data_IF_590499408510
#
_entry.id   IF_590499408510
#
_cell.length_a   1.000
_cell.length_b   1.000
_cell.length_c   1.000
_cell.angle_alpha   90.00
_cell.angle_beta   90.00
_cell.angle_gamma   90.00
#
_symmetry.space_group_name_H-M   'P 1'
#
loop_
_entity.id
_entity.type
_entity.pdbx_description
1 polymer ?
#
# COMPACT_ATOMS: atom_id res chain seq x y z
N UNK A 1 3.91 -8.42 -5.71
CA UNK A 1 4.61 -9.12 -6.65
C UNK A 1 4.14 -10.39 -6.80
N UNK A 2 4.34 -11.23 -7.54
CA UNK A 2 4.23 -12.82 -7.80
C UNK A 2 5.06 -13.62 -8.47
N UNK A 3 5.34 -14.66 -8.02
CA UNK A 3 6.57 -15.63 -8.50
C UNK A 3 6.09 -16.19 -9.97
N UNK A 4 6.49 -16.08 -10.74
CA UNK A 4 5.88 -16.73 -12.30
C UNK A 4 6.15 -18.34 -12.38
N UNK A 5 7.74 -18.61 -11.76
CA UNK A 5 8.26 -19.79 -11.80
C UNK A 5 7.37 -20.90 -11.16
N UNK A 6 6.96 -20.12 -9.71
CA UNK A 6 6.03 -21.14 -9.15
C UNK A 6 4.79 -21.27 -9.36
N UNK A 7 4.22 -20.13 -10.08
CA UNK A 7 3.02 -20.38 -10.52
C UNK A 7 2.74 -21.36 -11.56
N UNK A 8 3.79 -21.80 -12.66
CA UNK A 8 3.65 -22.52 -13.25
C UNK A 8 3.71 -24.22 -13.06
N UNK A 9 4.77 -24.04 -12.14
CA UNK A 9 5.28 -24.87 -11.84
C UNK A 9 3.78 -25.83 -10.73
N UNK A 10 2.98 -25.43 -9.85
CA UNK A 10 1.54 -25.20 -9.31
C UNK A 10 0.57 -25.38 -10.69
N UNK A 11 0.87 -25.09 -11.60
CA UNK A 11 -0.32 -25.41 -13.15
C UNK A 11 -1.12 -24.17 -12.50
N UNK A 12 -0.72 -22.45 -11.48
CA UNK A 12 -2.03 -21.74 -11.76
C UNK A 12 -2.20 -21.05 -13.09
N UNK A 13 -3.11 -19.88 -13.31
CA UNK A 13 -3.58 -19.39 -14.02
C UNK A 13 -2.74 -17.70 -13.53
N UNK A 14 -2.14 -17.26 -14.62
CA UNK A 14 -1.35 -15.67 -14.52
C UNK A 14 -2.30 -14.81 -14.02
N UNK A 15 -1.99 -13.86 -12.61
CA UNK A 15 -3.57 -13.24 -12.27
C UNK A 15 -3.29 -11.65 -12.62
N UNK A 16 -2.38 -11.74 -13.91
CA UNK A 16 -2.46 -10.45 -15.21
C UNK A 16 -4.09 -10.67 -15.62
N UNK A 17 -4.56 -11.43 -16.04
CA UNK A 17 -5.72 -11.89 -16.83
C UNK A 17 -7.20 -11.26 -15.43
N UNK A 18 -6.67 -11.53 -13.96
CA UNK A 18 -7.96 -11.42 -13.42
C UNK A 18 -7.92 -9.92 -13.01
N UNK A 19 -6.69 -8.49 -13.42
CA UNK A 19 -6.59 -7.61 -13.04
C UNK A 19 -7.07 -7.20 -14.70
N UNK A 20 -6.65 -7.29 -15.40
CA UNK A 20 -7.45 -6.62 -16.77
C UNK A 20 -9.03 -6.87 -16.91
N UNK A 21 -9.07 -8.38 -16.45
CA UNK A 21 -10.95 -7.68 -16.21
C UNK A 21 -11.44 -7.45 -15.38
N UNK A 22 -10.94 -6.85 -14.67
CA UNK A 22 -11.22 -6.03 -13.38
C UNK A 22 -11.42 -6.58 -12.06
N UNK A 23 -11.62 -8.44 -12.33
CA UNK A 23 -11.89 -9.06 -10.89
C UNK A 23 -11.12 -9.58 -10.37
N UNK A 24 -9.76 -9.10 -9.95
CA UNK A 24 -8.36 -9.03 -8.97
C UNK A 24 -9.05 -8.71 -7.83
N UNK A 25 -9.90 -9.61 -6.79
CA UNK A 25 -10.08 -8.41 -5.72
C UNK A 25 -10.26 -9.79 -4.52
N UNK A 26 -10.32 -9.22 -3.38
CA UNK A 26 -9.57 -9.76 -2.19
C UNK A 26 -9.93 -11.54 -2.22
N UNK A 27 -11.56 -11.65 -2.38
CA UNK A 27 -11.93 -12.74 -2.46
C UNK A 27 -10.92 -13.80 -3.64
N UNK A 28 -10.75 -13.28 -4.66
CA UNK A 28 -10.19 -13.58 -5.62
C UNK A 28 -8.93 -14.23 -5.06
N UNK A 29 -8.29 -13.17 -4.74
CA UNK A 29 -6.78 -13.44 -4.01
C UNK A 29 -6.78 -14.34 -3.26
N UNK A 30 -7.79 -14.43 -1.90
CA UNK A 30 -7.88 -15.57 -0.75
C UNK A 30 -8.34 -17.04 -1.51
N UNK A 31 -9.43 -17.25 -2.31
CA UNK A 31 -8.76 -18.52 -2.72
C UNK A 31 -8.12 -18.67 -3.98
N UNK A 32 -7.51 -17.93 -4.36
CA UNK A 32 -5.82 -18.19 -5.15
C UNK A 32 -5.25 -19.12 -4.84
N UNK A 33 -4.49 -18.26 -3.37
CA UNK A 33 -3.83 -18.30 -1.80
C UNK A 33 -4.32 -19.81 -0.74
N UNK A 34 -5.15 -20.09 -1.05
CA UNK A 34 -5.78 -21.16 -0.01
C UNK A 34 -5.05 -22.09 0.23
N UNK A 35 -4.55 -22.56 1.35
CA UNK A 35 -4.02 -23.88 1.50
C UNK A 35 -2.66 -24.10 0.72
N UNK A 36 -2.47 -22.99 0.47
CA UNK A 36 -0.65 -22.88 -0.04
C UNK A 36 0.98 -23.14 0.70
N UNK A 37 0.26 -22.99 2.14
CA UNK A 37 1.42 -23.12 3.15
C UNK A 37 1.85 -24.46 3.50
N UNK A 38 3.01 -24.45 3.70
CA UNK A 38 3.80 -26.03 3.66
C UNK A 38 5.12 -25.82 4.46
N UNK A 39 4.97 -26.68 5.28
CA UNK A 39 5.93 -27.09 6.11
C UNK A 39 6.73 -27.79 5.27
N UNK A 40 8.33 -27.14 4.60
CA UNK A 40 9.25 -27.53 4.06
C UNK A 40 10.84 -28.67 4.84
N UNK A 41 10.64 -27.95 6.49
CA UNK A 41 11.72 -28.45 6.91
C UNK A 41 11.00 -30.24 7.98
N UNK A 42 9.57 -30.00 7.54
CA UNK A 42 9.27 -31.04 8.36
C UNK A 42 9.10 -31.32 10.19
N UNK A 43 9.26 -29.88 10.62
CA UNK A 43 9.40 -29.51 12.25
C UNK A 43 8.23 -29.29 13.14
N UNK A 44 7.04 -29.60 12.39
CA UNK A 44 5.62 -28.82 12.13
C UNK A 44 5.58 -27.59 12.98
N UNK A 45 6.66 -26.83 13.17
CA UNK A 45 6.70 -25.18 13.14
C UNK A 45 6.14 -24.40 11.96
N UNK A 46 6.02 -23.05 11.89
CA UNK A 46 5.68 -21.96 10.61
C UNK A 46 6.97 -21.00 10.98
N UNK A 47 7.90 -21.07 9.91
CA UNK A 47 8.53 -20.18 9.96
C UNK A 47 9.24 -19.31 8.81
N UNK A 48 10.25 -18.81 8.95
CA UNK A 48 11.04 -18.28 7.88
C UNK A 48 11.84 -19.47 7.05
N UNK A 49 11.69 -20.83 7.28
CA UNK A 49 12.24 -21.97 6.58
C UNK A 49 11.04 -22.59 5.54
N UNK A 50 10.01 -21.34 5.77
CA UNK A 50 8.55 -22.78 5.35
C UNK A 50 8.69 -21.63 4.01
N UNK A 51 7.84 -22.23 3.52
CA UNK A 51 7.27 -21.61 2.64
C UNK A 51 5.57 -21.14 2.23
N UNK A 52 4.95 -20.25 1.62
CA UNK A 52 3.52 -19.59 2.22
C UNK A 52 2.73 -19.26 0.50
N UNK A 53 2.11 -18.86 0.68
CA UNK A 53 1.32 -18.34 -0.29
C UNK A 53 1.48 -17.06 -0.48
N UNK A 54 1.44 -16.18 0.28
CA UNK A 54 1.56 -14.91 0.58
C UNK A 54 2.54 -13.96 1.96
N UNK A 55 3.54 -13.76 1.47
CA UNK A 55 4.21 -12.72 2.37
C UNK A 55 4.08 -11.50 2.57
N UNK A 56 3.88 -11.34 3.95
CA UNK A 56 3.38 -9.30 4.35
C UNK A 56 3.98 -8.85 5.56
N UNK A 57 4.09 -7.98 5.65
CA UNK A 57 4.19 -7.17 7.30
C UNK A 57 3.32 -7.02 7.55
N UNK A 58 2.93 -6.41 8.55
CA UNK A 58 1.93 -5.64 9.52
C UNK A 58 1.76 -4.50 9.06
N UNK A 59 2.81 -3.61 8.69
CA UNK A 59 2.48 -2.19 8.17
C UNK A 59 2.04 -2.41 6.40
N UNK A 60 2.38 -3.72 6.08
CA UNK A 60 1.83 -4.04 4.61
C UNK A 60 0.15 -4.25 4.59
N UNK A 61 -0.33 -4.69 5.25
CA UNK A 61 -1.72 -4.45 6.00
C UNK A 61 -2.34 -3.43 5.70
N UNK A 62 -1.91 -2.11 6.02
CA UNK A 62 -2.66 -0.80 6.19
C UNK A 62 -2.98 -0.52 4.63
N UNK A 63 -1.94 -0.87 3.81
CA UNK A 63 -2.44 -0.40 2.32
C UNK A 63 -3.51 -0.97 1.87
N UNK A 64 -4.39 -2.31 2.47
CA UNK A 64 -5.60 -2.47 2.47
C UNK A 64 -6.47 -1.76 2.84
N UNK A 65 -6.33 -0.90 3.15
CA UNK A 65 -7.66 0.46 3.95
C UNK A 65 -7.85 1.30 2.75
N UNK A 66 -6.41 1.67 2.02
CA UNK A 66 -6.73 2.48 0.68
C UNK A 66 -6.99 1.76 -0.51
N UNK A 67 -6.48 0.77 -0.87
CA UNK A 67 -6.85 -0.07 -1.88
C UNK A 67 -8.33 -0.65 -2.04
N UNK A 68 -8.94 -0.92 -0.81
CA UNK A 68 -10.18 -1.09 -0.87
C UNK A 68 -11.41 0.08 -0.84
N UNK A 69 -10.58 1.42 -1.64
CA UNK A 69 -11.36 2.57 -1.40
C UNK A 69 -12.14 2.90 -0.28
N UNK A 70 -10.90 2.85 0.80
CA UNK A 70 -12.18 3.23 2.31
C UNK A 70 -11.44 5.14 2.13
N UNK A 71 -12.64 5.86 2.71
CA UNK A 71 -11.97 7.37 2.86
C UNK A 71 -11.75 7.52 4.05
N UNK A 72 -10.89 8.21 4.52
CA UNK A 72 -10.51 8.16 5.96
C UNK A 72 -11.02 9.21 6.57
N UNK A 73 -11.36 10.66 5.88
CA UNK A 73 -11.69 12.32 6.03
C UNK A 73 -12.17 12.54 5.07
N UNK A 74 -13.33 13.17 5.03
CA UNK A 74 -13.63 14.28 3.77
C UNK A 74 -13.56 15.67 4.72
N UNK A 75 -12.88 16.51 3.88
CA UNK A 75 -12.63 18.07 4.39
C UNK A 75 -13.65 19.19 3.27
N UNK A 76 -14.15 20.03 3.90
CA UNK A 76 -14.99 20.77 3.16
C UNK A 76 -14.02 22.52 2.77
N UNK A 77 -14.78 23.07 2.17
CA UNK A 77 -14.24 24.63 1.53
C UNK A 77 -14.28 25.09 2.45
N UNK A 78 -14.79 25.22 3.46
CA UNK A 78 -14.16 26.19 5.11
C UNK A 78 -13.28 25.42 6.08
N UNK A 79 -12.66 24.59 5.48
CA UNK A 79 -11.90 23.60 6.52
C UNK A 79 -12.32 22.87 7.41
N UNK A 80 -13.46 22.36 7.08
CA UNK A 80 -13.94 21.44 8.15
C UNK A 80 -14.01 20.42 8.13
N UNK A 81 -13.34 19.32 8.82
CA UNK A 81 -13.34 17.86 8.56
C UNK A 81 -14.11 17.02 9.31
N UNK A 82 -14.78 16.09 8.50
CA UNK A 82 -15.53 14.70 8.92
C UNK A 82 -14.61 13.33 8.82
N UNK A 83 -14.51 12.84 10.06
CA UNK A 83 -14.04 11.54 9.88
C UNK A 83 -14.66 10.37 9.36
N UNK A 84 -14.38 9.77 8.12
CA UNK A 84 -14.69 9.06 7.68
C UNK A 84 -14.85 7.17 7.49
N UNK A 85 -13.83 7.04 7.72
CA UNK A 85 -12.83 5.64 8.17
C UNK A 85 -13.88 4.56 8.87
N UNK A 86 -14.61 5.08 9.71
CA UNK A 86 -15.64 3.79 10.35
C UNK A 86 -17.08 3.97 9.68
N UNK A 87 -17.30 2.94 8.84
CA UNK A 87 -18.27 2.73 7.87
C UNK A 87 -18.16 1.14 7.37
N UNK A 88 -19.47 0.96 7.31
CA UNK A 88 -19.31 -0.52 7.11
C UNK A 88 -18.53 -1.36 5.86
N UNK A 89 -18.10 -0.88 5.06
CA UNK A 89 -17.12 -0.92 3.99
C UNK A 89 -15.44 -1.39 4.90
N UNK A 90 -15.44 -0.07 5.87
CA UNK A 90 -14.06 -0.94 6.24
C UNK A 90 -14.22 -2.02 7.30
N UNK A 91 -15.18 -2.04 7.88
CA UNK A 91 -15.45 -3.05 8.89
C UNK A 91 -15.13 -4.28 8.05
N UNK A 92 -15.92 -4.80 6.49
CA UNK A 92 -16.00 -5.80 6.03
C UNK A 92 -14.66 -5.65 5.32
N UNK A 93 -13.67 -4.29 5.50
CA UNK A 93 -12.46 -4.95 4.67
C UNK A 93 -11.71 -5.24 5.83
N UNK A 94 -11.93 -5.06 7.31
CA UNK A 94 -10.96 -5.75 8.34
C UNK A 94 -11.25 -7.14 8.38
N UNK A 95 -12.14 -7.66 7.94
CA UNK A 95 -12.75 -9.28 8.39
C UNK A 95 -12.43 -9.63 7.09
N UNK A 96 -12.27 -9.12 5.75
CA UNK A 96 -11.25 -10.02 4.71
C UNK A 96 -10.06 -10.06 4.78
N UNK A 97 -9.30 -9.15 5.28
CA UNK A 97 -7.71 -8.67 5.49
C UNK A 97 -7.33 -9.93 6.76
N UNK A 98 -8.49 -10.07 7.59
CA UNK A 98 -7.94 -11.10 8.67
C UNK A 98 -8.28 -12.25 8.11
N UNK A 99 -9.52 -12.67 7.24
CA UNK A 99 -9.51 -13.79 6.59
C UNK A 99 -8.05 -14.09 5.61
N UNK A 100 -7.66 -13.20 4.73
CA UNK A 100 -6.03 -13.43 4.17
C UNK A 100 -5.53 -13.46 5.14
N UNK A 101 -5.24 -13.04 6.50
CA UNK A 101 -4.03 -13.18 6.85
C UNK A 101 -3.98 -14.56 7.97
N UNK A 102 -5.23 -14.80 8.55
CA UNK A 102 -5.20 -15.80 10.03
C UNK A 102 -5.78 -17.24 9.02
N UNK A 103 -7.19 -17.25 8.15
CA UNK A 103 -7.92 -18.03 8.07
C UNK A 103 -7.87 -19.00 6.85
N UNK A 104 -6.85 -18.11 5.97
CA UNK A 104 -6.82 -19.01 4.43
C UNK A 104 -5.76 -20.28 4.47
N UNK A 105 -4.65 -20.08 5.58
CA UNK A 105 -3.48 -20.96 5.59
C UNK A 105 -2.73 -20.89 4.78
N UNK A 106 -2.82 -19.80 4.39
CA UNK A 106 -1.39 -19.53 3.28
C UNK A 106 -0.06 -18.24 3.64
N UNK A 107 -0.84 -17.47 4.15
CA UNK A 107 -0.25 -16.36 4.78
C UNK A 107 0.66 -16.82 6.19
N UNK A 108 2.35 -15.48 5.92
CA UNK A 108 3.00 -15.54 6.62
C UNK A 108 3.28 -13.64 6.95
N UNK A 109 2.99 -13.70 7.66
CA UNK A 109 3.11 -12.00 8.79
C UNK A 109 3.81 -12.02 9.24
N UNK A 110 5.22 -10.55 9.33
CA UNK A 110 5.88 -10.38 9.88
C UNK A 110 5.84 -8.69 10.55
N UNK A 111 6.15 -8.71 11.84
CA UNK A 111 6.35 -7.00 12.19
C UNK A 111 7.67 -6.20 11.22
N UNK A 112 6.74 -4.99 10.80
CA UNK A 112 7.11 -4.10 9.84
C UNK A 112 8.94 -3.70 9.92
N UNK A 113 9.96 -4.10 11.12
CA UNK A 113 11.23 -4.38 11.33
C UNK A 113 11.94 -5.59 10.17
N UNK A 114 11.06 -6.07 10.27
CA UNK A 114 11.44 -7.93 9.44
C UNK A 114 10.76 -7.39 8.02
N UNK A 115 10.84 -6.24 7.44
CA UNK A 115 10.43 -7.02 6.03
C UNK A 115 11.56 -7.04 4.90
N UNK A 116 12.54 -6.46 5.26
CA UNK A 116 13.83 -6.80 4.17
C UNK A 116 13.84 -8.45 4.27
N UNK A 117 13.08 -9.37 5.60
CA UNK A 117 13.58 -10.58 5.57
C UNK A 117 12.34 -11.45 4.74
N UNK A 118 11.55 -10.86 4.90
CA UNK A 118 10.52 -11.38 3.46
C UNK A 118 10.70 -11.39 2.33
N UNK A 119 11.22 -10.09 2.28
CA UNK A 119 11.43 -9.94 0.68
C UNK A 119 12.63 -11.28 0.37
N UNK A 120 13.56 -10.92 0.94
CA UNK A 120 14.93 -12.15 0.80
C UNK A 120 14.42 -13.44 0.46
N UNK A 121 13.36 -14.06 1.09
CA UNK A 121 12.64 -14.96 1.21
C UNK A 121 11.71 -15.36 0.23
N UNK A 122 11.27 -14.21 -0.52
CA UNK A 122 10.12 -13.91 -1.86
C UNK A 122 11.67 -14.53 -2.99
N UNK A 123 12.38 -13.71 -2.75
CA UNK A 123 13.48 -13.96 -3.72
C UNK A 123 14.27 -15.17 -3.57
N UNK A 124 13.94 -15.55 -2.63
CA UNK A 124 14.33 -17.53 -2.53
C UNK A 124 13.67 -18.41 -3.14
N UNK A 125 12.17 -17.77 -3.62
CA UNK A 125 10.97 -18.87 -4.03
C UNK A 125 10.52 -19.51 -2.74
N UNK A 126 10.32 -18.86 -1.74
CA UNK A 126 9.78 -19.66 -0.16
C UNK A 126 8.19 -18.93 -0.67
N UNK A 127 7.69 -18.13 -2.12
CA UNK A 127 6.30 -17.79 -1.54
C UNK A 127 5.71 -17.36 -3.34
N UNK A 128 4.42 -17.50 -3.37
CA UNK A 128 3.68 -17.55 -4.39
C UNK A 128 3.70 -15.87 -4.29
N UNK A 129 3.36 -15.19 -3.58
CA UNK A 129 3.25 -13.98 -3.78
C UNK A 129 3.84 -13.22 -2.65
N UNK A 130 4.40 -11.65 -2.66
CA UNK A 130 4.81 -11.09 -1.70
C UNK A 130 4.23 -9.31 -1.94
N UNK A 131 4.07 -9.02 -0.84
CA UNK A 131 3.25 -7.62 -1.03
C UNK A 131 4.31 -6.44 -0.36
N UNK A 132 5.09 -5.59 -0.83
CA UNK A 132 6.43 -4.85 -0.62
C UNK A 132 6.40 -3.52 -1.83
N UNK A 133 7.47 -2.91 -1.78
CA UNK A 133 7.32 -1.58 -2.30
C UNK A 133 8.65 -1.85 -3.68
N UNK A 134 8.09 -1.26 -4.10
CA UNK A 134 8.61 -1.29 -6.01
C UNK A 134 10.17 -1.16 -6.21
N UNK A 135 10.59 -0.61 -5.03
CA UNK A 135 11.95 0.00 -4.77
C UNK A 135 12.66 -1.28 -4.38
N UNK A 136 11.33 -2.35 -3.89
CA UNK A 136 12.39 -3.98 -3.53
C UNK A 136 12.88 -4.29 -4.85
N UNK A 137 12.18 -4.20 -6.08
CA UNK A 137 12.89 -4.81 -7.46
C UNK A 137 13.91 -4.60 -7.50
N UNK A 138 14.94 -3.31 -7.00
CA UNK A 138 16.24 -2.98 -7.16
C UNK A 138 16.77 -3.39 -5.90
N UNK A 139 16.11 -3.97 -5.11
CA UNK A 139 16.88 -3.75 -3.69
C UNK A 139 17.42 -4.95 -3.59
N UNK A 140 16.58 -5.87 -3.85
CA UNK A 140 16.17 -7.37 -3.42
C UNK A 140 16.21 -8.32 -4.50
N UNK A 141 15.79 -8.24 -5.25
CA UNK A 141 15.23 -8.86 -7.06
C UNK A 141 16.01 -8.51 -8.00
N UNK A 142 16.91 -7.82 -8.09
CA UNK A 142 17.78 -7.57 -9.21
C UNK A 142 18.20 -8.97 -9.53
N UNK A 143 19.26 -9.75 -8.95
CA UNK A 143 19.81 -11.32 -8.80
C UNK A 143 18.51 -12.28 -8.65
N UNK A 144 17.31 -12.19 -8.60
CA UNK A 144 16.40 -13.14 -8.76
C UNK A 144 16.24 -13.86 -9.57
N UNK A 145 16.76 -15.92 -9.30
CA UNK A 145 16.29 -16.43 -10.48
C UNK A 145 15.46 -16.32 -11.08
N UNK A 146 14.46 -16.66 -10.36
CA UNK A 146 13.20 -16.97 -10.84
C UNK A 146 11.90 -15.87 -11.21
N UNK A 147 11.70 -15.96 -12.16
CA UNK A 147 10.89 -14.97 -12.90
C UNK A 147 9.61 -14.39 -12.10
N UNK A 148 9.73 -12.66 -11.77
CA UNK A 148 8.13 -12.35 -11.15
C UNK A 148 7.66 -11.62 -11.59
N UNK A 149 6.09 -11.08 -11.41
CA UNK A 149 5.65 -10.25 -11.90
C UNK A 149 5.00 -9.02 -10.99
N UNK A 150 4.51 -8.28 -11.57
CA UNK A 150 3.74 -7.33 -10.66
C UNK A 150 2.06 -7.02 -10.64
N UNK A 151 2.03 -6.92 -9.59
CA UNK A 151 0.30 -6.76 -9.36
C UNK A 151 -0.45 -5.66 -8.89
N UNK A 152 -1.31 -4.87 -9.03
CA UNK A 152 -2.07 -3.82 -8.11
C UNK A 152 -2.40 -4.90 -6.95
N UNK A 153 -2.45 -3.59 -6.14
CA UNK A 153 -3.27 -4.67 -4.35
C UNK A 153 -4.94 -4.69 -4.94
N UNK A 154 -5.04 -5.57 -4.31
CA UNK A 154 -7.08 -6.40 -4.57
C UNK A 154 -7.60 -5.32 -4.38
N UNK A 155 -8.93 -5.08 -5.13
CA UNK A 155 -9.97 -4.59 -5.21
C UNK A 155 -10.92 -5.19 -3.85
N UNK A 156 -11.94 -4.21 -3.30
CA UNK A 156 -12.94 -5.24 -2.17
C UNK A 156 -13.75 -6.21 -2.63
N UNK A 157 -13.93 -5.82 -3.85
CA UNK A 157 -14.77 -6.54 -4.59
C UNK A 157 -15.30 -6.20 -6.09
N UNK A 158 -16.23 -6.38 -7.02
CA UNK A 158 -15.97 -6.30 -8.12
C UNK A 158 -16.94 -5.03 -8.68
N UNK A 159 -17.89 -4.29 -7.67
CA UNK A 159 -18.06 -2.83 -7.58
C UNK A 159 -17.22 -1.95 -7.82
N UNK A 160 -16.08 -2.18 -7.22
CA UNK A 160 -15.19 -1.11 -6.94
C UNK A 160 -14.73 -0.81 -8.71
N UNK A 161 -14.45 -0.09 -8.93
CA UNK A 161 -14.17 0.55 -10.27
C UNK A 161 -12.84 0.29 -10.44
N UNK A 162 -12.11 1.00 -9.90
CA UNK A 162 -10.26 1.43 -10.13
C UNK A 162 -9.60 0.31 -9.03
N UNK A 163 -8.66 0.09 -9.34
CA UNK A 163 -7.56 -0.23 -8.16
C UNK A 163 -6.91 1.13 -7.85
N UNK A 164 -7.03 1.11 -6.34
CA UNK A 164 -5.94 2.08 -5.85
C UNK A 164 -4.70 1.52 -5.07
N UNK A 165 -3.45 2.30 -4.88
CA UNK A 165 -2.41 2.00 -3.96
C UNK A 165 -1.90 3.01 -3.20
N UNK A 166 -1.54 2.93 -2.06
CA UNK A 166 -1.50 4.23 -0.82
C UNK A 166 0.17 4.37 -1.75
N UNK A 167 0.59 5.79 -1.56
CA UNK A 167 2.53 6.71 -1.18
C UNK A 167 2.71 5.75 -0.33
N UNK A 168 3.79 5.48 -0.50
CA UNK A 168 4.49 5.19 1.01
C UNK A 168 5.04 6.20 1.44
N UNK A 169 4.64 5.73 2.91
CA UNK A 169 5.02 7.19 4.24
C UNK A 169 6.16 7.60 4.22
N UNK A 170 7.14 7.27 3.28
CA UNK A 170 9.15 7.73 2.46
C UNK A 170 9.21 8.72 1.67
N UNK A 171 7.55 9.01 1.36
CA UNK A 171 7.21 10.12 0.46
C UNK A 171 7.98 11.60 1.06
N UNK A 172 8.87 11.66 -0.71
CA UNK A 172 9.57 13.35 0.30
C UNK A 172 8.36 14.84 -0.05
N UNK A 173 8.51 15.21 0.44
CA UNK A 173 7.82 16.54 0.25
C UNK A 173 8.58 18.19 0.23
N UNK A 174 8.24 19.05 -0.75
CA UNK A 174 9.46 20.01 -0.78
C UNK A 174 8.55 20.94 -0.12
N UNK A 175 9.08 21.83 0.78
CA UNK A 175 8.28 22.53 1.66
C UNK A 175 9.02 23.69 1.51
N UNK A 176 7.98 25.52 1.41
CA UNK A 176 8.71 26.60 1.13
C UNK A 176 8.62 27.00 2.55
N UNK A 177 9.49 27.31 3.35
CA UNK A 177 9.55 28.17 4.73
C UNK A 177 8.80 29.47 4.56
N UNK A 178 7.73 29.34 5.39
CA UNK A 178 6.88 30.70 5.64
C UNK A 178 7.88 32.29 5.43
N UNK A 179 8.65 31.93 6.28
CA UNK A 179 9.83 33.04 6.08
C UNK A 179 10.42 33.78 4.94
N UNK A 180 9.74 32.69 3.45
CA UNK A 180 10.03 33.37 2.24
C UNK A 180 9.06 34.06 1.34
N UNK A 181 8.39 34.17 2.16
CA UNK A 181 7.15 34.32 1.58
C UNK A 181 6.85 35.64 0.71
N UNK A 182 7.65 37.07 1.11
CA UNK A 182 8.60 37.85 0.41
C UNK A 182 9.12 37.17 -0.97
N UNK A 183 9.79 36.29 -1.35
CA UNK A 183 10.06 36.16 -2.63
C UNK A 183 9.63 34.39 -3.02
N UNK A 184 8.22 34.63 -2.83
CA UNK A 184 7.61 33.93 -3.21
C UNK A 184 7.53 33.62 -4.81
N UNK A 185 7.53 34.92 -5.42
CA UNK A 185 6.97 34.61 -7.22
C UNK A 185 8.72 34.64 -7.68
N UNK A 186 9.60 34.44 -7.14
CA UNK A 186 10.87 34.14 -7.79
C UNK A 186 10.88 32.29 -7.27
N UNK A 187 10.61 31.72 -5.88
CA UNK A 187 10.62 30.21 -4.92
C UNK A 187 9.97 29.64 -6.03
N UNK A 188 8.12 29.92 -6.68
CA UNK A 188 7.07 29.25 -6.94
C UNK A 188 7.69 28.79 -8.49
N UNK A 189 8.28 29.54 -9.39
CA UNK A 189 8.56 29.00 -10.63
C UNK A 189 9.73 28.68 -10.52
N UNK A 190 11.07 28.39 -9.90
CA UNK A 190 12.04 27.67 -9.59
C UNK A 190 11.93 26.33 -9.01
N UNK A 191 11.08 26.34 -8.13
CA UNK A 191 9.97 25.13 -7.83
C UNK A 191 9.34 24.22 -8.82
N UNK A 192 8.68 24.83 -9.51
CA UNK A 192 7.80 24.59 -10.83
C UNK A 192 9.13 24.05 -11.84
N UNK A 193 10.20 24.77 -12.29
CA UNK A 193 11.04 24.32 -13.19
C UNK A 193 11.58 23.27 -12.74
N UNK A 194 12.16 22.92 -11.32
CA UNK A 194 12.55 21.55 -11.08
C UNK A 194 11.35 20.45 -11.17
N UNK A 195 10.40 20.82 -10.44
CA UNK A 195 9.24 19.72 -11.26
C UNK A 195 8.94 19.20 -12.82
N UNK A 196 9.22 20.36 -13.14
CA UNK A 196 8.95 19.83 -14.94
C UNK A 196 10.14 18.92 -15.62
N UNK A 197 11.72 19.76 -14.82
CA UNK A 197 12.82 18.80 -15.58
C UNK A 197 12.67 17.60 -14.86
N UNK A 198 12.08 17.32 -13.58
CA UNK A 198 12.37 16.03 -13.03
C UNK A 198 11.25 15.42 -13.38
N UNK A 199 10.21 15.61 -13.70
CA UNK A 199 9.35 15.13 -14.67
C UNK A 199 9.87 14.73 -16.13
N UNK A 200 10.35 15.21 -17.15
CA UNK A 200 11.05 15.02 -18.25
C UNK A 200 12.30 13.91 -18.30
N UNK A 201 13.18 14.35 -16.78
CA UNK A 201 14.71 13.52 -17.26
C UNK A 201 14.45 12.52 -16.10
N UNK A 202 14.28 12.63 -14.67
CA UNK A 202 14.38 11.61 -13.80
C UNK A 202 12.98 10.74 -13.95
N UNK A 203 11.77 10.90 -14.13
CA UNK A 203 10.59 10.29 -13.99
C UNK A 203 10.85 8.94 -15.28
N UNK A 204 11.64 9.08 -16.38
CA UNK A 204 11.74 8.89 -17.83
C UNK A 204 13.17 7.37 -17.65
N UNK A 205 14.06 7.98 -16.83
CA UNK A 205 15.20 7.55 -16.18
C UNK A 205 14.76 6.19 -15.30
N UNK A 206 14.50 6.63 -13.98
CA UNK A 206 13.82 5.71 -13.57
C UNK A 206 12.73 5.02 -14.17
N UNK A 207 11.71 5.01 -14.72
CA UNK A 207 10.73 4.33 -14.99
C UNK A 207 11.26 3.11 -16.49
N UNK A 208 12.04 4.15 -17.38
CA UNK A 208 12.87 3.41 -18.63
C UNK A 208 13.43 2.51 -18.72
N UNK A 209 14.36 3.23 -17.91
CA UNK A 209 15.45 2.39 -17.48
C UNK A 209 16.26 1.69 -16.36
N UNK A 210 15.41 2.28 -15.38
CA UNK A 210 15.73 1.39 -14.02
C UNK A 210 14.81 -0.14 -13.82
N UNK A 211 13.54 0.77 -14.00
CA UNK A 211 12.23 -0.04 -14.14
C UNK A 211 11.92 -1.32 -15.48
N UNK A 212 11.79 -0.42 -16.27
CA UNK A 212 11.54 -1.60 -17.56
C UNK A 212 13.11 -2.25 -17.74
N UNK A 213 13.79 -1.52 -17.83
CA UNK A 213 15.49 -2.63 -18.34
C UNK A 213 15.80 -3.53 -17.25
N UNK A 214 15.17 -3.52 -16.31
CA UNK A 214 16.23 -4.44 -14.97
C UNK A 214 15.11 -4.62 -14.21
N UNK A 215 13.94 -4.43 -13.91
CA UNK A 215 13.16 -4.81 -12.63
C UNK A 215 12.04 -5.36 -13.09
N UNK A 216 11.32 -5.03 -14.38
CA UNK A 216 10.36 -5.27 -14.85
C UNK A 216 10.62 -6.26 -16.24
N UNK A 217 10.66 -7.42 -16.16
CA UNK A 217 10.93 -8.68 -16.89
C UNK A 217 10.09 -8.41 -17.59
N UNK A 218 8.27 -8.11 -18.08
CA UNK A 218 7.56 -8.54 -19.06
C UNK A 218 6.63 -6.96 -19.52
N UNK A 219 6.17 -7.21 -20.41
CA UNK A 219 5.37 -6.08 -20.46
C UNK A 219 3.58 -5.92 -19.89
N UNK A 220 3.34 -7.30 -19.38
CA UNK A 220 2.64 -7.21 -18.27
C UNK A 220 2.79 -6.51 -17.28
N UNK A 221 3.88 -6.64 -16.60
CA UNK A 221 4.17 -5.51 -15.25
C UNK A 221 4.06 -4.43 -15.91
N UNK A 222 4.60 -4.16 -16.71
CA UNK A 222 4.42 -2.62 -17.27
C UNK A 222 2.92 -1.80 -17.35
N UNK A 223 1.90 -2.86 -17.67
CA UNK A 223 0.69 -2.45 -17.97
C UNK A 223 0.18 -2.37 -16.51
N UNK A 224 0.56 -3.20 -15.71
CA UNK A 224 0.59 -3.51 -13.85
C UNK A 224 1.07 -1.96 -13.47
N UNK A 225 2.02 -1.63 -13.67
CA UNK A 225 2.78 -1.09 -13.04
C UNK A 225 1.50 0.58 -12.95
N UNK A 226 1.24 1.03 -14.71
CA UNK A 226 0.63 1.89 -15.19
C UNK A 226 -1.01 2.18 -14.16
N UNK A 227 -1.13 1.03 -14.05
CA UNK A 227 -2.54 0.64 -13.12
C UNK A 227 -2.36 1.13 -11.58
N UNK A 228 -1.06 0.74 -10.92
CA UNK A 228 -0.69 1.10 -9.96
C UNK A 228 -0.32 2.48 -9.86
N UNK A 229 0.03 3.41 -10.92
CA UNK A 229 0.63 4.72 -10.92
C UNK A 229 -1.16 5.63 -10.88
N UNK A 230 -1.50 4.97 -11.96
CA UNK A 230 -2.70 6.02 -12.06
C UNK A 230 -3.49 5.69 -11.14
N UNK A 231 -3.67 4.71 -10.25
CA UNK A 231 -4.22 4.24 -8.90
C UNK A 231 -3.25 5.12 -7.33
N UNK A 232 -2.49 5.75 -7.67
CA UNK A 232 -1.76 6.11 -6.69
C UNK A 232 -1.81 7.40 -5.90
N UNK A 233 -2.53 7.52 -5.00
CA UNK A 233 -2.44 8.74 -3.73
C UNK A 233 -2.23 9.20 -3.21
N UNK A 234 -2.16 10.20 -2.13
CA UNK A 234 -0.87 10.49 -0.78
C UNK A 234 -2.77 11.20 -0.14
N UNK A 235 -2.98 10.39 1.11
CA UNK A 235 -4.02 10.26 2.19
C UNK A 235 -3.38 11.75 3.11
N UNK A 236 -4.80 12.67 3.13
CA UNK A 236 -4.56 13.68 4.06
C UNK A 236 -3.96 13.19 5.76
N UNK A 237 -4.53 12.19 6.24
CA UNK A 237 -4.79 11.02 7.62
C UNK A 237 -2.89 10.81 7.36
N UNK A 238 -2.23 10.15 6.56
CA UNK A 238 -1.51 9.41 5.96
C UNK A 238 -0.72 10.57 6.02
N UNK A 239 -0.44 11.47 5.26
CA UNK A 239 0.45 13.09 5.63
C UNK A 239 0.92 13.24 6.83
N UNK A 240 0.16 13.55 7.66
CA UNK A 240 -0.40 13.92 9.05
C UNK A 240 -0.31 13.15 9.91
N UNK A 241 0.17 11.19 9.78
CA UNK A 241 -0.36 10.91 10.70
C UNK A 241 0.43 10.59 11.87
N UNK A 242 2.12 11.15 11.87
CA UNK A 242 2.57 11.11 13.30
C UNK A 242 2.12 11.51 13.46
N UNK A 243 1.23 12.72 14.26
CA UNK A 243 0.51 13.31 14.62
C UNK A 243 -1.07 12.66 15.55
N UNK A 244 -1.10 11.75 15.09
CA UNK A 244 -2.33 10.71 15.20
C UNK A 244 -2.16 9.33 14.91
N UNK A 245 -1.57 8.35 14.52
CA UNK A 245 -1.26 7.05 14.45
C UNK A 245 -2.38 5.98 14.26
N UNK A 246 -2.93 6.37 15.66
CA UNK A 246 -3.74 5.07 16.46
C UNK A 246 -5.06 5.64 15.19
N UNK A 247 -5.79 6.22 14.58
CA UNK A 247 -6.88 6.78 13.47
C UNK A 247 -6.21 6.03 12.47
N UNK A 248 -5.26 6.53 11.89
CA UNK A 248 -4.63 6.05 10.34
C UNK A 248 -4.09 4.27 10.34
N UNK A 249 -4.06 3.70 10.98
CA UNK A 249 -3.50 2.53 11.36
C UNK A 249 -4.63 1.39 11.94
N UNK A 250 -6.32 1.89 11.58
CA UNK A 250 -6.69 1.25 12.27
C UNK A 250 -6.78 -0.20 11.97
N UNK A 251 -6.84 -0.31 10.71
CA UNK A 251 -6.42 -1.77 10.04
C UNK A 251 -5.61 -2.72 10.44
N UNK A 252 -4.20 -2.20 10.64
CA UNK A 252 -3.29 -2.60 11.05
C UNK A 252 -3.26 -3.00 12.45
N UNK A 253 -3.65 -2.32 12.89
CA UNK A 253 -4.05 -2.37 14.58
C UNK A 253 -5.15 -3.45 14.97
N UNK A 254 -6.21 -3.74 14.03
CA UNK A 254 -7.24 -4.82 13.65
C UNK A 254 -6.47 -6.53 13.21
N UNK A 255 -5.52 -6.18 12.28
CA UNK A 255 -4.66 -7.43 12.25
C UNK A 255 -3.51 -8.05 13.09
N UNK A 256 -2.70 -6.30 13.63
CA UNK A 256 -2.19 -6.92 15.09
C UNK A 256 -3.08 -8.00 16.19
N UNK A 257 -4.07 -7.31 16.55
CA UNK A 257 -5.04 -8.13 17.33
C UNK A 257 -5.65 -9.50 16.67
N UNK A 258 -5.12 -9.49 15.92
CA UNK A 258 -5.98 -10.65 15.25
C UNK A 258 -7.64 -10.83 15.43
N UNK A 259 -8.20 -9.63 15.67
CA UNK A 259 -9.20 -9.67 15.46
C UNK A 259 -10.25 -8.42 14.98
N UNK A 260 -11.38 -8.40 14.56
CA UNK A 260 -12.30 -7.11 14.15
C UNK A 260 -12.32 -6.28 15.00
N UNK A 261 -11.62 -5.02 15.64
CA UNK A 261 -11.96 -4.44 17.31
C UNK A 261 -12.68 -3.15 16.60
N UNK A 262 -12.74 -2.75 15.08
CA UNK A 262 -12.55 -1.30 14.89
C UNK A 262 -13.71 -0.99 15.51
N UNK A 263 -14.94 -1.15 15.65
CA UNK A 263 -16.05 -0.36 16.17
C UNK A 263 -15.64 -0.13 17.50
N UNK A 264 -14.84 -0.47 18.72
CA UNK A 264 -14.51 -0.25 20.11
C UNK A 264 -13.52 0.53 20.20
N UNK A 265 -11.86 0.49 19.13
CA UNK A 265 -10.92 1.39 18.66
C UNK A 265 -12.03 2.65 18.31
N UNK A 266 -12.63 2.77 16.99
CA UNK A 266 -13.02 4.07 16.72
C UNK A 266 -14.06 4.36 17.49
N UNK A 267 -15.04 4.16 18.73
CA UNK A 267 -15.58 4.64 19.59
C UNK A 267 -14.44 5.32 20.73
N UNK A 268 -13.42 4.86 20.65
CA UNK A 268 -12.39 4.84 21.70
C UNK A 268 -11.68 6.39 21.62
N UNK A 269 -11.28 6.38 20.18
CA UNK A 269 -10.12 7.64 19.42
C UNK A 269 -10.96 8.51 18.63
N UNK A 270 -12.13 8.52 18.30
CA UNK A 270 -12.62 9.20 17.05
C UNK A 270 -12.63 10.79 17.34
N UNK A 271 -13.24 10.86 18.69
CA UNK A 271 -13.14 12.46 19.34
C UNK A 271 -11.71 13.22 19.62
N UNK A 272 -10.73 12.58 19.73
CA UNK A 272 -9.94 12.57 19.67
C UNK A 272 -8.83 12.60 18.22
N UNK A 273 -9.32 12.16 17.23
CA UNK A 273 -8.76 11.82 16.29
C UNK A 273 -9.18 13.33 15.51
N UNK A 274 -10.68 13.72 15.53
CA UNK A 274 -11.45 14.48 15.21
C UNK A 274 -10.89 16.11 15.63
N UNK A 275 -10.60 16.40 16.50
CA UNK A 275 -10.01 17.59 17.34
C UNK A 275 -8.43 17.77 17.09
N UNK A 276 -7.62 16.07 16.78
CA UNK A 276 -6.39 16.72 16.36
C UNK A 276 -6.18 17.07 14.28
N UNK A 277 -7.25 16.48 13.95
CA UNK A 277 -7.29 16.80 12.50
C UNK A 277 -7.89 18.15 12.11
N UNK A 278 -8.76 18.64 12.84
CA UNK A 278 -9.45 19.83 13.05
C UNK A 278 -8.67 21.25 13.59
N UNK A 279 -7.31 20.56 14.25
CA UNK A 279 -6.65 21.44 14.97
C UNK A 279 -5.36 21.92 13.84
N UNK A 280 -5.40 20.74 12.72
CA UNK A 280 -4.17 20.99 11.76
C UNK A 280 -5.14 21.94 10.66
N UNK A 281 -6.34 21.31 10.15
CA UNK A 281 -7.35 22.36 9.14
C UNK A 281 -7.13 24.08 9.95
N UNK A 282 -7.93 23.67 10.73
CA UNK A 282 -7.95 25.24 11.80
C UNK A 282 -6.58 26.29 11.29
N UNK A 283 -5.48 25.42 11.65
CA UNK A 283 -3.92 26.72 11.25
C UNK A 283 -4.37 26.91 9.57
N UNK A 284 -4.61 25.84 8.53
CA UNK A 284 -4.91 26.52 7.13
C UNK A 284 -5.58 27.46 7.25
N UNK A 285 -6.95 27.21 7.79
CA UNK A 285 -7.50 27.92 7.74
C UNK A 285 -7.39 29.64 7.96
N UNK A 286 -6.57 30.13 9.31
CA UNK A 286 -5.71 30.96 10.01
C UNK A 286 -4.81 31.55 9.03
N UNK A 287 -3.82 30.73 8.27
CA UNK A 287 -2.89 31.05 6.71
C UNK A 287 -3.63 31.74 5.92
N UNK A 288 -4.63 31.33 5.23
CA UNK A 288 -5.86 31.75 4.07
C UNK A 288 -6.32 32.61 4.78
N UNK A 289 -6.74 32.80 5.71
CA UNK A 289 -7.19 34.06 6.08
C UNK A 289 -6.29 35.38 6.30
N UNK A 290 -5.38 35.25 6.83
CA UNK A 290 -3.80 35.99 6.87
C UNK A 290 -3.24 36.51 5.18
N UNK A 291 -3.97 35.58 4.30
CA UNK A 291 -3.81 36.15 2.29
C UNK A 291 -2.46 35.28 2.73
N UNK A 292 -2.03 34.07 3.15
CA UNK A 292 -0.67 33.40 2.60
C UNK A 292 -1.21 31.99 1.66
#
# INVERSE_FOLDING_TARGET
FFNKSILADMGLESPYTYVLDGTWTIDRMISYLRDTKIDKNGDSKYDENDFYGLLTSHGGTLVFTYAFDNKTMEISDDYTCTLTLFSDRMVQSVDKVLDLCYNSNSTYIVSNSQESDIAKMFRNGQSIMYAGFLSDTLLYFRDMENDYGLLPYPKLNEEQSNYYTKVGGGSVVLGLPITNYGTIDFLAPVTEALAIESYNLIYPAVYEISLQGKALRDNESLTMYRIIMDGAFLDFTQLYRMSYTAYCNMLQTCVEAQQNIISSRMAAISRAALKHYQGILDKFAELDAAGY
#
